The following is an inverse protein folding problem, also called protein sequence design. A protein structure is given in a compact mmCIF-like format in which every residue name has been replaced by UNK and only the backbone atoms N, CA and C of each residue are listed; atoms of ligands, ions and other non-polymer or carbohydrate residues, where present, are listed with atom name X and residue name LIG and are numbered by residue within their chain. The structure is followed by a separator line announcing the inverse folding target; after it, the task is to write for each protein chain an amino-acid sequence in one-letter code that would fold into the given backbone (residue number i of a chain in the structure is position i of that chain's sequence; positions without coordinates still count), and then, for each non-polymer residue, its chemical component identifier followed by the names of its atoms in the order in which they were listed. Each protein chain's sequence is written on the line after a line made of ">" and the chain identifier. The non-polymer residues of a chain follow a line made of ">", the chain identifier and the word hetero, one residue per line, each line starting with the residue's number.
data_IF_337676315105
#
_entry.id   IF_337676315105
#
_cell.length_a   1.000
_cell.length_b   1.000
_cell.length_c   1.000
_cell.angle_alpha   90.00
_cell.angle_beta   90.00
_cell.angle_gamma   90.00
#
_symmetry.space_group_name_H-M   'P 1'
#
loop_
_entity.id
_entity.type
_entity.pdbx_description
1 polymer ?
#
# COMPACT_ATOMS: atom_id res chain seq x y z
N UNK A 1 9.16 1.77 20.48
CA UNK A 1 9.59 0.80 19.13
C UNK A 1 9.96 2.25 18.22
N UNK A 2 10.70 2.80 18.06
CA UNK A 2 10.85 3.63 16.99
C UNK A 2 11.66 2.89 15.51
N UNK A 3 11.05 3.17 14.51
CA UNK A 3 11.24 2.31 13.02
C UNK A 3 11.98 3.36 12.62
N UNK A 4 13.30 3.63 12.77
CA UNK A 4 14.72 4.88 12.52
C UNK A 4 14.70 3.51 11.33
N UNK A 5 15.05 4.36 10.16
CA UNK A 5 15.62 4.49 9.09
C UNK A 5 15.41 2.78 8.05
N UNK A 6 14.48 3.54 7.19
CA UNK A 6 13.56 1.91 6.39
C UNK A 6 14.81 1.70 5.10
N UNK A 7 15.44 1.25 5.24
CA UNK A 7 16.01 0.15 4.72
C UNK A 7 15.25 -1.47 4.49
N UNK A 8 14.26 -1.69 3.48
CA UNK A 8 12.93 -2.31 3.98
C UNK A 8 13.72 -3.15 3.53
N UNK A 9 14.54 -4.45 4.55
CA UNK A 9 15.12 -5.57 4.28
C UNK A 9 13.58 -7.02 4.10
N UNK A 10 14.83 -8.16 3.89
CA UNK A 10 13.48 -9.34 4.02
C UNK A 10 13.28 -9.60 5.59
N UNK A 11 11.67 -9.05 6.11
CA UNK A 11 11.53 -9.59 7.26
C UNK A 11 10.71 -10.42 7.96
N UNK A 12 10.69 -11.91 8.08
CA UNK A 12 9.46 -12.45 8.50
C UNK A 12 9.08 -12.14 9.94
N UNK A 13 7.90 -11.26 10.07
CA UNK A 13 7.70 -11.40 11.25
C UNK A 13 6.64 -12.46 12.45
N UNK A 14 6.65 -12.63 13.35
CA UNK A 14 5.55 -14.10 13.94
C UNK A 14 5.52 -12.84 15.39
N UNK A 15 4.03 -12.95 15.46
CA UNK A 15 3.91 -12.62 16.81
C UNK A 15 2.90 -13.76 17.49
N UNK A 16 3.50 -14.54 17.96
CA UNK A 16 2.80 -16.04 18.76
C UNK A 16 1.53 -16.29 17.90
N UNK A 17 1.10 -15.72 17.25
CA UNK A 17 -0.27 -16.17 16.36
C UNK A 17 -0.62 -15.85 15.06
N UNK A 18 0.09 -15.12 14.31
CA UNK A 18 0.50 -14.95 13.00
C UNK A 18 1.63 -14.46 12.54
N UNK A 19 1.88 -14.38 11.55
CA UNK A 19 3.00 -14.05 10.47
C UNK A 19 2.98 -13.18 9.29
N UNK A 20 3.79 -12.49 8.90
CA UNK A 20 3.26 -11.55 7.81
C UNK A 20 5.10 -11.65 7.44
N UNK A 21 5.15 -11.38 6.03
CA UNK A 21 6.54 -11.79 5.69
C UNK A 21 6.33 -10.14 4.45
N UNK A 22 7.75 -9.45 4.87
CA UNK A 22 7.66 -7.85 4.52
C UNK A 22 8.62 -7.96 3.37
N UNK A 23 8.81 -7.80 2.25
CA UNK A 23 10.13 -7.92 1.31
C UNK A 23 9.75 -6.58 0.39
N UNK A 24 10.97 -6.15 -0.22
CA UNK A 24 11.56 -5.45 -1.25
C UNK A 24 11.50 -6.06 -2.80
N UNK A 25 10.33 -6.06 -3.67
CA UNK A 25 10.55 -6.80 -4.30
C UNK A 25 10.81 -6.03 -6.21
N UNK A 26 11.94 -6.63 -7.09
CA UNK A 26 11.71 -5.93 -8.20
C UNK A 26 10.79 -5.85 -9.21
N UNK A 27 10.37 -4.74 -10.05
CA UNK A 27 9.37 -5.31 -11.15
C UNK A 27 9.17 -6.48 -11.70
N UNK A 28 10.68 -7.36 -12.34
CA UNK A 28 10.69 -8.35 -13.04
C UNK A 28 9.97 -9.37 -11.88
N UNK A 29 10.29 -9.80 -10.74
CA UNK A 29 10.21 -10.28 -9.51
C UNK A 29 8.72 -10.63 -9.10
N UNK A 30 8.09 -9.49 -8.90
CA UNK A 30 6.59 -9.11 -9.11
C UNK A 30 5.75 -9.81 -10.36
N UNK A 31 6.67 -9.10 -11.51
CA UNK A 31 5.90 -9.85 -12.85
C UNK A 31 5.86 -11.37 -12.60
N UNK A 32 6.88 -11.84 -12.69
CA UNK A 32 7.16 -13.79 -12.73
C UNK A 32 6.20 -14.22 -11.47
N UNK A 33 6.26 -13.52 -10.15
CA UNK A 33 4.84 -13.49 -9.14
C UNK A 33 3.79 -13.62 -9.57
N UNK A 34 3.33 -12.52 -9.98
CA UNK A 34 1.80 -12.34 -10.81
C UNK A 34 1.67 -13.64 -11.99
N UNK A 35 2.49 -14.13 -12.92
CA UNK A 35 2.03 -15.11 -13.61
C UNK A 35 2.20 -16.57 -13.51
N UNK A 36 2.90 -16.87 -11.63
CA UNK A 36 3.02 -18.34 -11.77
C UNK A 36 1.83 -18.24 -10.66
N UNK A 37 1.33 -17.23 -10.02
CA UNK A 37 -0.03 -17.20 -8.90
C UNK A 37 -1.39 -16.97 -9.23
N UNK A 38 -1.83 -17.15 -10.50
CA UNK A 38 -3.02 -16.99 -10.72
C UNK A 38 -4.33 -16.60 -9.86
N UNK A 39 -4.73 -17.79 -8.92
CA UNK A 39 -5.62 -17.51 -7.64
C UNK A 39 -4.96 -16.61 -6.48
N UNK A 40 -4.30 -16.35 -6.24
CA UNK A 40 -4.30 -15.06 -4.94
C UNK A 40 -4.28 -14.32 -4.93
N UNK A 41 -5.07 -13.72 -4.20
CA UNK A 41 -5.74 -11.90 -4.03
C UNK A 41 -4.69 -11.11 -4.02
N UNK A 42 -4.33 -10.04 -4.68
CA UNK A 42 -3.61 -9.05 -4.63
C UNK A 42 -3.81 -8.02 -4.73
N UNK A 43 -3.36 -6.79 -3.76
CA UNK A 43 -3.94 -5.30 -3.68
C UNK A 43 -2.66 -4.83 -4.00
N UNK A 44 -2.95 -3.68 -5.42
CA UNK A 44 -2.23 -3.10 -5.33
C UNK A 44 -2.72 -1.43 -4.23
N UNK A 45 -1.48 -0.78 -3.91
CA UNK A 45 -1.89 0.47 -2.77
C UNK A 45 -0.77 1.66 -3.80
N UNK A 46 -1.56 2.27 -4.16
CA UNK A 46 -1.29 3.50 -5.04
C UNK A 46 -1.22 4.66 -3.86
N UNK A 47 0.54 4.99 -4.10
CA UNK A 47 0.62 6.02 -2.91
C UNK A 47 1.46 7.20 -3.83
N UNK A 48 0.91 7.08 -4.98
CA UNK A 48 1.20 8.64 -5.63
C UNK A 48 0.62 9.75 -5.05
N UNK A 49 0.97 11.29 -5.70
CA UNK A 49 0.24 12.32 -5.15
C UNK A 49 -0.30 12.92 -6.66
N UNK A 50 -1.09 14.04 -6.97
CA UNK A 50 -1.75 14.36 -8.00
C UNK A 50 -0.27 14.84 -8.71
N UNK A 51 0.36 15.68 -8.07
CA UNK A 51 1.99 16.14 -8.80
C UNK A 51 2.70 15.01 -9.42
N UNK A 52 2.88 13.79 -8.70
CA UNK A 52 3.68 13.22 -9.40
C UNK A 52 3.01 12.80 -11.10
N UNK A 53 3.87 13.20 -11.89
CA UNK A 53 3.63 13.03 -13.59
C UNK A 53 3.71 11.92 -13.83
N UNK A 54 2.95 10.84 -13.46
CA UNK A 54 3.01 9.69 -14.07
C UNK A 54 1.27 9.45 -14.60
N UNK A 55 0.93 10.28 -14.07
CA UNK A 55 -1.11 10.08 -14.33
C UNK A 55 -2.07 8.97 -14.60
N UNK A 56 -0.85 7.70 -14.13
CA UNK A 56 -1.74 6.25 -14.09
C UNK A 56 -1.50 5.45 -13.42
N UNK A 57 -2.26 4.68 -12.89
CA UNK A 57 -2.01 3.58 -11.76
C UNK A 57 -2.51 2.40 -12.73
N UNK A 58 -2.10 1.26 -11.34
CA UNK A 58 -2.43 0.02 -11.51
C UNK A 58 -3.74 0.05 -11.61
N UNK A 59 -4.83 -0.79 -12.53
CA UNK A 59 -5.68 -1.09 -12.27
C UNK A 59 -6.70 -1.50 -11.28
N UNK A 60 -7.64 -1.14 -10.47
CA UNK A 60 -8.29 -1.76 -9.29
C UNK A 60 -6.99 -1.26 -7.98
N UNK A 61 -6.27 -0.86 -8.26
CA UNK A 61 -5.65 -0.04 -7.02
C UNK A 61 -6.30 0.84 -5.89
N UNK A 62 -5.92 0.46 -4.64
CA UNK A 62 -6.42 1.35 -3.77
C UNK A 62 -5.46 2.46 -3.55
N UNK A 63 -5.89 3.56 -3.82
CA UNK A 63 -5.30 4.89 -4.04
C UNK A 63 -5.41 5.44 -2.23
N UNK A 64 -3.97 5.79 -2.26
CA UNK A 64 -4.12 6.88 -0.95
C UNK A 64 -3.34 7.73 -1.51
N UNK A 65 -3.82 8.89 -1.58
CA UNK A 65 -3.43 10.07 -1.55
C UNK A 65 -2.25 11.05 -0.64
N UNK A 66 -1.05 11.00 -0.93
CA UNK A 66 -0.14 11.10 -0.47
C UNK A 66 0.66 12.19 -0.47
N UNK A 67 0.58 13.66 -0.04
CA UNK A 67 1.73 14.61 -0.83
C UNK A 67 2.92 14.20 -0.22
N UNK A 68 3.18 13.96 0.75
CA UNK A 68 4.69 13.85 1.54
C UNK A 68 4.59 12.19 2.60
N UNK A 69 5.74 11.67 2.78
CA UNK A 69 6.34 10.65 3.45
C UNK A 69 6.12 10.34 4.55
N UNK A 70 6.01 12.03 5.36
CA UNK A 70 5.06 12.14 6.62
C UNK A 70 3.81 11.86 6.60
N UNK A 71 3.23 12.61 5.61
CA UNK A 71 1.45 12.44 5.67
C UNK A 71 1.24 10.65 5.52
N UNK A 72 2.29 10.04 5.02
CA UNK A 72 1.80 8.46 5.12
C UNK A 72 2.19 7.46 6.22
N UNK A 73 2.32 8.22 7.18
CA UNK A 73 2.85 7.49 8.36
C UNK A 73 2.11 6.74 9.20
N UNK A 74 0.70 7.26 9.04
CA UNK A 74 -0.10 7.24 9.97
C UNK A 74 -1.52 7.14 9.51
N UNK A 75 -1.57 6.86 7.94
CA UNK A 75 -2.99 7.03 7.20
C UNK A 75 -3.90 5.93 7.15
N UNK A 76 -2.76 5.01 7.38
CA UNK A 76 -4.09 3.74 7.29
C UNK A 76 -4.99 3.34 8.78
N UNK A 77 -3.58 3.87 9.79
CA UNK A 77 -4.72 4.52 11.15
C UNK A 77 -5.68 4.86 11.36
N UNK A 78 -5.24 6.54 10.37
CA UNK A 78 -6.54 7.02 9.99
C UNK A 78 -7.86 6.79 9.13
N UNK A 79 -7.15 6.21 8.54
CA UNK A 79 -8.53 5.07 7.32
C UNK A 79 -9.76 4.29 8.35
N UNK A 80 -8.70 3.72 9.23
CA UNK A 80 -9.85 2.61 9.77
C UNK A 80 -10.10 2.77 10.86
N UNK A 81 -9.86 4.55 11.57
CA UNK A 81 -10.39 5.16 12.13
C UNK A 81 -11.94 5.61 11.91
N UNK A 82 -11.72 6.02 10.54
CA UNK A 82 -13.07 6.62 9.65
C UNK A 82 -13.90 6.03 9.27
N UNK A 83 -12.94 4.79 8.11
CA UNK A 83 -14.09 3.61 7.93
C UNK A 83 -13.38 2.46 7.57
N UNK A 84 -13.27 1.78 8.74
CA UNK A 84 -12.66 0.26 8.68
C UNK A 84 -13.27 -0.47 7.46
N UNK A 85 -14.35 -0.18 6.81
CA UNK A 85 -14.63 -1.33 5.84
C UNK A 85 -14.19 -1.02 4.19
N UNK A 86 -13.72 0.43 3.93
CA UNK A 86 -12.77 0.84 2.94
C UNK A 86 -11.48 -0.23 3.26
N UNK A 87 -10.83 -0.68 4.29
CA UNK A 87 -9.62 -1.73 4.24
C UNK A 87 -9.97 -2.75 3.84
N UNK A 88 -11.47 -3.21 3.53
CA UNK A 88 -11.81 -4.93 3.89
C UNK A 88 -11.12 -5.95 2.53
N UNK A 89 -10.95 -5.51 1.51
CA UNK A 89 -10.42 -5.96 0.62
C UNK A 89 -8.64 -6.28 0.75
N UNK A 90 -7.88 -4.57 1.41
CA UNK A 90 -6.77 -5.04 1.74
C UNK A 90 -6.32 -6.06 2.71
N UNK A 91 -6.77 -5.91 3.79
CA UNK A 91 -6.47 -6.94 4.72
C UNK A 91 -7.27 -8.21 4.85
N UNK A 92 -7.84 -7.98 3.68
CA UNK A 92 -8.11 -10.17 3.26
C UNK A 92 -7.14 -10.60 1.95
N UNK A 93 -5.94 -9.56 1.20
CA UNK A 93 -5.34 -10.00 0.04
C UNK A 93 -4.79 -10.89 0.81
N UNK A 94 -4.04 -11.99 -0.41
CA UNK A 94 -2.87 -12.84 -0.09
C UNK A 94 -1.33 -11.76 -0.05
N UNK A 95 -1.80 -10.70 -0.93
CA UNK A 95 -0.67 -9.85 -1.52
C UNK A 95 -0.61 -8.54 -1.30
N UNK A 96 -0.07 -7.86 -1.13
CA UNK A 96 -0.30 -6.34 -0.66
C UNK A 96 1.08 -5.25 -1.18
N UNK A 97 0.95 -4.96 -2.46
CA UNK A 97 1.99 -4.19 -2.86
C UNK A 97 1.91 -2.87 -3.30
N UNK A 98 2.78 -2.50 -2.16
CA UNK A 98 3.02 -0.55 -1.95
C UNK A 98 3.78 -0.25 -3.11
N UNK A 99 3.59 0.47 -3.83
CA UNK A 99 4.01 1.81 -4.44
C UNK A 99 3.80 3.25 -4.78
N UNK A 100 4.54 4.13 -5.50
CA UNK A 100 4.62 5.44 -5.78
C UNK A 100 5.02 5.38 -7.40
N UNK A 101 5.61 6.87 -7.46
CA UNK A 101 6.52 6.98 -8.54
C UNK A 101 7.74 6.22 -8.74
N UNK A 102 8.45 6.13 -8.02
CA UNK A 102 9.94 6.09 -7.45
C UNK A 102 10.29 5.11 -6.47
N UNK A 103 9.31 5.16 -5.63
CA UNK A 103 8.45 3.93 -4.57
C UNK A 103 10.01 4.41 -3.22
N UNK A 104 10.49 5.95 -3.46
CA UNK A 104 11.82 6.27 -1.90
C UNK A 104 11.64 6.17 -1.08
N UNK A 105 10.18 7.23 -0.66
CA UNK A 105 9.49 7.87 0.32
C UNK A 105 7.90 7.40 0.58
N UNK A 106 7.24 7.73 0.06
CA UNK A 106 5.92 7.27 0.70
C UNK A 106 5.58 5.91 0.47
N UNK A 107 5.77 5.08 0.10
CA UNK A 107 5.48 3.81 -0.37
C UNK A 107 5.93 3.03 0.58
N UNK A 108 7.36 3.26 1.00
CA UNK A 108 7.95 2.72 2.50
C UNK A 108 7.16 2.86 3.49
N UNK A 109 6.70 4.42 3.39
CA UNK A 109 5.96 5.10 4.94
C UNK A 109 4.63 4.45 5.18
N UNK A 110 3.76 4.61 3.95
CA UNK A 110 2.68 3.90 3.91
C UNK A 110 2.61 2.28 4.23
N UNK A 111 3.52 1.62 3.69
CA UNK A 111 3.60 0.22 4.31
C UNK A 111 4.01 0.04 5.55
N UNK A 112 4.72 0.94 6.35
CA UNK A 112 4.55 1.29 7.87
C UNK A 112 3.33 1.31 8.54
N UNK A 113 3.07 2.38 8.20
CA UNK A 113 1.87 2.51 8.06
C UNK A 113 0.55 1.19 8.71
N UNK A 114 0.78 0.71 7.52
CA UNK A 114 -0.30 -0.58 6.90
C UNK A 114 0.33 -1.32 8.11
N UNK A 115 1.38 -1.72 8.19
CA UNK A 115 2.27 -2.88 9.26
C UNK A 115 1.49 -2.00 10.52
N UNK A 116 1.67 -1.50 11.10
CA UNK A 116 1.48 -0.77 12.38
C UNK A 116 -0.49 -1.00 12.80
N UNK A 117 -1.35 -0.78 11.64
CA UNK A 117 -2.44 -1.13 11.66
C UNK A 117 -2.29 -2.38 12.12
N UNK A 118 -1.66 -3.22 11.61
CA UNK A 118 -2.02 -5.06 11.46
C UNK A 118 -1.61 -5.32 12.78
N UNK A 119 -0.46 -5.23 13.43
CA UNK A 119 0.00 -5.08 14.42
C UNK A 119 -1.31 -4.73 15.70
N UNK A 120 -1.75 -3.79 15.33
CA UNK A 120 -2.69 -2.99 16.27
C UNK A 120 -4.13 -3.65 16.51
N UNK A 121 -4.64 -4.55 15.00
CA UNK A 121 -5.59 -5.56 15.17
C UNK A 121 -4.87 -6.68 15.62
N UNK A 122 -4.01 -7.18 15.41
CA UNK A 122 -3.63 -8.53 16.09
C UNK A 122 -3.30 -8.32 17.36
N UNK A 123 -3.07 -7.19 17.80
CA UNK A 123 -3.08 -7.21 19.40
C UNK A 123 -4.53 -7.05 20.04
N UNK A 124 -5.15 -6.42 19.01
CA UNK A 124 -6.42 -6.92 19.60
C UNK A 124 -7.51 -8.55 19.47
N UNK A 125 -6.84 -9.21 19.26
CA UNK A 125 -7.21 -10.39 18.99
C UNK A 125 -8.02 -10.61 17.68
N UNK A 126 -7.76 -9.57 16.73
CA UNK A 126 -8.86 -9.61 15.71
C UNK A 126 -8.00 -10.80 14.46
N UNK A 127 -8.73 -11.89 13.94
CA UNK A 127 -8.71 -13.19 13.22
C UNK A 127 -7.37 -11.90 11.90
N UNK A 128 -6.56 -12.34 11.60
CA UNK A 128 -5.67 -11.58 10.43
C UNK A 128 -5.46 -13.16 9.43
N UNK A 129 -5.45 -12.49 8.19
CA UNK A 129 -5.17 -13.67 7.38
C UNK A 129 -3.58 -13.75 7.43
N UNK A 130 -2.90 -14.60 6.85
CA UNK A 130 -1.09 -14.40 6.66
C UNK A 130 -1.21 -13.61 5.51
N UNK A 131 -0.28 -12.58 5.19
CA UNK A 131 -0.22 -11.92 4.24
C UNK A 131 1.04 -11.75 3.98
N UNK A 132 1.54 -11.21 2.48
CA UNK A 132 2.82 -10.72 1.90
C UNK A 132 2.71 -9.54 1.88
N UNK A 133 3.64 -8.24 2.46
CA UNK A 133 3.91 -7.24 2.17
C UNK A 133 4.73 -6.59 1.53
N UNK A 134 4.60 -5.82 0.24
CA UNK A 134 5.86 -5.73 -0.53
C UNK A 134 6.01 -4.29 -1.39
N UNK A 135 6.80 -3.65 -0.74
CA UNK A 135 7.26 -2.54 -1.57
C UNK A 135 7.86 -3.06 -3.17
N UNK A 136 7.40 -2.16 -4.04
CA UNK A 136 7.84 -2.07 -5.08
C UNK A 136 9.28 -1.34 -6.24
N UNK A 137 9.86 -1.91 -5.84
CA UNK A 137 11.52 -1.14 -5.74
C UNK A 137 11.04 -0.40 -6.89
N UNK A 138 11.71 1.03 -6.70
CA UNK A 138 11.90 1.42 -8.25
C UNK A 138 10.46 2.45 -8.45
N UNK A 139 9.40 1.53 -8.04
CA UNK A 139 8.13 2.10 -7.98
C UNK A 139 7.43 1.66 -9.32
N UNK A 140 6.26 2.44 -10.09
CA UNK A 140 5.37 2.45 -10.80
C UNK A 140 6.12 2.64 -12.43
N UNK A 141 7.41 3.16 -12.32
CA UNK A 141 8.08 3.84 -13.78
C UNK A 141 9.14 2.53 -13.82
N UNK A 142 9.61 2.08 -13.34
CA UNK A 142 10.07 0.52 -13.49
C UNK A 142 9.25 -0.19 -14.07
N UNK A 143 8.01 -0.47 -13.75
CA UNK A 143 7.34 -1.77 -13.54
C UNK A 143 6.14 -1.65 -15.07
N UNK A 144 6.51 -0.67 -15.28
CA UNK A 144 5.52 -0.04 -16.35
C UNK A 144 6.46 -0.54 -17.74
N UNK A 145 7.95 -0.33 -17.47
CA UNK A 145 8.56 -0.64 -18.74
C UNK A 145 8.82 -2.04 -18.83
N UNK A 146 8.68 -2.77 -17.91
CA UNK A 146 8.44 -4.49 -18.26
C UNK A 146 7.42 -5.11 -17.97
N UNK A 147 6.07 -4.76 -17.64
CA UNK A 147 4.87 -5.27 -17.31
C UNK A 147 3.93 -5.44 -18.42
N UNK A 148 4.37 -4.35 -19.52
CA UNK A 148 3.39 -4.42 -20.93
C UNK A 148 2.40 -4.13 -20.46
N UNK A 149 1.59 -4.44 -19.39
CA UNK A 149 -0.12 -4.10 -18.94
C UNK A 149 -0.22 -2.87 -19.20
N UNK A 150 -1.47 -2.45 -19.25
CA UNK A 150 -2.49 -1.29 -19.47
C UNK A 150 -2.69 -0.77 -18.53
N UNK A 151 -1.80 0.09 -18.02
CA UNK A 151 -1.89 1.09 -17.18
C UNK A 151 -3.58 2.35 -17.27
N UNK A 152 -4.03 2.67 -16.67
CA UNK A 152 -5.20 3.47 -16.52
C UNK A 152 -4.95 4.81 -15.84
N UNK A 153 -5.29 5.91 -17.06
CA UNK A 153 -4.93 7.14 -16.39
C UNK A 153 -6.16 7.49 -14.88
N UNK A 154 -5.74 8.25 -14.07
CA UNK A 154 -5.64 8.63 -12.76
C UNK A 154 -7.48 9.77 -12.94
N UNK A 155 -7.46 9.97 -13.70
CA UNK A 155 -9.14 10.74 -13.69
C UNK A 155 -10.23 10.30 -14.11
N UNK A 156 -10.17 8.67 -14.65
CA UNK A 156 -11.60 8.24 -15.40
C UNK A 156 -12.01 7.29 -14.22
N UNK A 157 -13.22 8.04 -13.55
CA UNK A 157 -14.09 7.23 -12.71
C UNK A 157 -13.42 7.26 -11.70
N UNK A 158 -13.14 7.64 -10.82
CA UNK A 158 -12.43 7.04 -9.41
C UNK A 158 -13.52 8.44 -8.55
N UNK A 159 -14.27 7.39 -7.44
CA UNK A 159 -15.12 7.99 -6.57
C UNK A 159 -14.47 8.03 -5.45
N UNK A 160 -14.66 9.53 -4.37
CA UNK A 160 -14.27 9.77 -3.39
C UNK A 160 -15.10 8.97 -2.13
N UNK A 161 -14.63 8.25 -1.43
CA UNK A 161 -14.83 7.07 -0.80
C UNK A 161 -14.49 7.20 0.91
N UNK A 162 -13.77 7.57 1.15
CA UNK A 162 -13.66 8.37 2.24
C UNK A 162 -12.10 9.67 2.20
N UNK A 163 -12.67 10.50 3.51
CA UNK A 163 -12.08 11.64 3.71
C UNK A 163 -11.05 11.36 4.95
N UNK A 164 -9.53 11.29 5.54
CA UNK A 164 -9.22 12.03 6.62
C UNK A 164 -8.25 12.99 6.78
N UNK A 165 -9.04 13.72 8.03
CA UNK A 165 -7.89 15.01 8.13
C UNK A 165 -6.70 14.50 8.67
N UNK A 166 -5.79 14.38 8.87
CA UNK A 166 -4.60 15.02 9.71
C UNK A 166 -4.56 15.14 10.77
N UNK A 167 -4.25 15.06 12.10
CA UNK A 167 -4.49 15.61 13.47
C UNK A 167 -3.21 17.44 13.39
N UNK A 168 -2.11 17.48 12.61
CA UNK A 168 -1.51 17.92 12.91
C UNK A 168 -1.21 18.80 12.08
N UNK A 169 -1.31 19.01 10.55
CA UNK A 169 -1.30 20.35 9.52
C UNK A 169 -2.38 20.50 8.94
N UNK A 170 -3.65 19.85 8.81
CA UNK A 170 -5.07 20.45 8.47
C UNK A 170 -4.36 19.56 6.81
N UNK A 171 -3.82 18.97 6.59
CA UNK A 171 -3.92 18.16 5.69
C UNK A 171 -5.25 17.14 5.19
N UNK A 172 -5.47 16.68 3.80
CA UNK A 172 -7.14 16.61 3.96
C UNK A 172 -6.40 15.35 2.77
N UNK A 173 -6.93 14.04 3.60
CA UNK A 173 -6.60 12.89 2.77
C UNK A 173 -7.77 12.20 1.72
N UNK A 174 -7.58 11.58 0.62
CA UNK A 174 -9.00 11.25 0.07
C UNK A 174 -8.65 9.93 -0.66
N UNK A 175 -9.82 9.10 0.06
CA UNK A 175 -9.09 7.62 -0.68
C UNK A 175 -10.15 7.55 -1.45
N UNK A 176 -10.13 7.39 -2.87
CA UNK A 176 -10.42 6.75 -3.94
C UNK A 176 -10.99 5.25 -4.01
N UNK A 177 -12.04 4.84 -4.48
CA UNK A 177 -12.43 3.21 -5.11
C UNK A 177 -12.83 3.90 -6.51
N UNK A 178 -13.18 2.81 -6.98
CA UNK A 178 -14.04 2.52 -8.23
C UNK A 178 -15.46 1.97 -8.20
#
# INVERSE_FOLDING_TARGET
>A
MEIDDLTVEKVRKTNGFFTWEVDVTQAADLENFLNSKPDGTIVFVDCQNASDNVGVQVPGAFHIHTESALAARDIFQQLWKNNPKSLGSLLAADMVVFYCSYAHARSPAAMTSYLKLRANLAAQKRPMRQQKVVVLERGLNEWKSITGRKMRPWNLGLKKAAVAKGDDDGEIYTLYTE
#
